data_IF_441417015741
#
_entry.id   IF_441417015741
#
_cell.length_a   1.000
_cell.length_b   1.000
_cell.length_c   1.000
_cell.angle_alpha   90.00
_cell.angle_beta   90.00
_cell.angle_gamma   90.00
#
_symmetry.space_group_name_H-M   'P 1'
#
loop_
_entity.id
_entity.type
_entity.pdbx_description
1 polymer ?
#
# COMPACT_ATOMS: atom_id res chain seq x y z
N UNK A 1 -12.39 -32.47 14.31
CA UNK A 1 -10.60 -32.54 13.73
C UNK A 1 -10.91 -33.81 12.26
N UNK A 2 -10.56 -32.67 11.59
CA UNK A 2 -10.67 -32.67 9.80
C UNK A 2 -9.98 -34.45 9.55
N UNK A 3 -10.89 -35.62 9.14
CA UNK A 3 -9.98 -36.54 8.49
C UNK A 3 -8.96 -35.99 7.18
N UNK A 4 -9.68 -34.99 6.81
CA UNK A 4 -8.79 -34.45 5.21
C UNK A 4 -7.30 -34.13 5.83
N UNK A 5 -6.91 -33.31 7.35
CA UNK A 5 -5.81 -32.65 7.27
C UNK A 5 -4.75 -33.74 7.64
N UNK A 6 -5.14 -34.92 8.40
CA UNK A 6 -4.42 -36.46 8.43
C UNK A 6 -3.58 -36.84 6.82
N UNK A 7 -4.83 -37.23 5.39
CA UNK A 7 -4.86 -37.63 4.82
C UNK A 7 -3.64 -36.48 4.15
N UNK A 8 -3.55 -35.62 4.13
CA UNK A 8 -2.42 -34.30 3.44
C UNK A 8 -0.97 -34.63 4.34
N UNK A 9 -0.82 -34.89 5.71
CA UNK A 9 0.29 -34.62 6.24
C UNK A 9 0.86 -36.56 5.56
N UNK A 10 -0.06 -37.39 5.46
CA UNK A 10 0.64 -38.71 5.12
C UNK A 10 0.75 -38.84 3.76
N UNK A 11 0.16 -38.35 2.47
CA UNK A 11 0.36 -37.75 1.39
C UNK A 11 1.65 -36.80 0.91
N UNK A 12 2.29 -35.64 1.97
CA UNK A 12 3.11 -35.27 1.61
C UNK A 12 4.54 -36.21 2.39
N UNK A 13 4.20 -36.89 3.51
CA UNK A 13 5.75 -37.61 4.15
C UNK A 13 6.07 -38.48 2.97
N UNK A 14 4.47 -39.21 2.40
CA UNK A 14 5.32 -40.28 1.42
C UNK A 14 6.23 -39.65 0.05
N UNK A 15 5.48 -38.32 -0.22
CA UNK A 15 6.18 -37.75 -1.44
C UNK A 15 7.44 -37.71 -1.05
N UNK A 16 8.06 -36.92 0.20
CA UNK A 16 9.24 -36.60 0.78
C UNK A 16 10.20 -37.83 0.53
N UNK A 17 9.64 -39.57 0.97
CA UNK A 17 10.55 -39.84 1.09
C UNK A 17 10.67 -40.77 -0.46
N UNK A 18 10.26 -40.52 -1.35
CA UNK A 18 9.75 -41.08 -2.71
C UNK A 18 10.69 -39.99 -3.34
N UNK A 19 11.18 -38.68 -3.07
CA UNK A 19 12.12 -37.80 -3.34
C UNK A 19 13.17 -38.13 -3.29
N UNK A 20 13.38 -38.61 -1.72
CA UNK A 20 14.50 -38.80 -0.34
C UNK A 20 15.32 -40.23 -1.64
N UNK A 21 14.67 -41.02 -1.71
CA UNK A 21 15.23 -42.03 -2.44
C UNK A 21 15.34 -41.73 -4.36
N UNK A 22 15.31 -40.63 -4.90
CA UNK A 22 15.95 -40.70 -6.02
C UNK A 22 17.37 -39.78 -6.16
N UNK A 23 17.93 -40.51 -6.94
CA UNK A 23 18.97 -40.55 -7.22
C UNK A 23 19.97 -39.06 -7.35
N UNK A 24 18.70 -38.35 -7.76
CA UNK A 24 19.26 -36.75 -8.44
C UNK A 24 20.15 -35.68 -7.27
N UNK A 25 21.35 -35.64 -6.78
CA UNK A 25 22.29 -35.22 -6.32
C UNK A 25 21.82 -33.32 -6.36
N UNK A 26 20.97 -32.77 -7.45
CA UNK A 26 20.64 -31.43 -7.57
C UNK A 26 19.58 -31.13 -6.59
N UNK A 27 18.75 -31.96 -5.85
CA UNK A 27 17.78 -31.70 -5.23
C UNK A 27 17.29 -31.33 -3.77
N UNK A 28 18.90 -32.12 -3.42
CA UNK A 28 18.96 -32.31 -1.81
C UNK A 28 19.16 -30.66 -1.36
N UNK A 29 19.25 -29.76 -2.26
CA UNK A 29 19.17 -28.47 -1.47
C UNK A 29 18.00 -27.50 -1.02
N UNK A 30 16.92 -27.94 -2.13
CA UNK A 30 15.49 -27.68 -2.04
C UNK A 30 14.60 -28.64 -1.52
N UNK A 31 15.15 -29.74 -1.07
CA UNK A 31 14.06 -30.48 0.25
C UNK A 31 14.54 -29.87 1.15
N UNK A 32 15.87 -29.76 1.56
CA UNK A 32 16.41 -28.85 3.15
C UNK A 32 15.20 -27.66 3.33
N UNK A 33 15.44 -26.93 2.00
CA UNK A 33 14.51 -25.80 2.46
C UNK A 33 12.91 -25.12 2.61
N UNK A 34 12.51 -26.99 1.83
CA UNK A 34 11.17 -27.13 1.75
C UNK A 34 11.02 -27.63 3.19
N UNK A 35 11.59 -28.42 3.73
CA UNK A 35 11.84 -29.21 5.16
C UNK A 35 11.48 -27.66 6.17
N UNK A 36 12.74 -26.91 6.17
CA UNK A 36 12.44 -25.87 6.82
C UNK A 36 11.24 -25.46 6.58
N UNK A 37 10.54 -24.59 5.62
CA UNK A 37 9.17 -24.15 5.68
C UNK A 37 7.85 -24.67 6.14
N UNK A 38 8.39 -25.82 5.93
CA UNK A 38 6.86 -26.82 6.75
C UNK A 38 6.88 -27.04 8.04
N UNK A 39 8.41 -27.36 8.40
CA UNK A 39 8.23 -27.49 9.67
C UNK A 39 8.09 -26.21 10.74
N UNK A 40 8.31 -25.10 10.11
CA UNK A 40 7.63 -23.81 10.07
C UNK A 40 6.44 -23.26 10.15
N UNK A 41 5.40 -24.22 8.80
CA UNK A 41 4.34 -23.79 9.08
C UNK A 41 3.74 -24.73 9.60
N UNK A 42 3.90 -25.78 9.61
CA UNK A 42 3.40 -26.99 10.40
C UNK A 42 3.42 -26.53 12.41
N UNK A 43 4.63 -25.77 12.79
CA UNK A 43 4.95 -25.34 13.77
C UNK A 43 3.86 -24.19 14.28
N UNK A 44 3.71 -23.32 13.41
CA UNK A 44 2.68 -22.21 12.91
C UNK A 44 1.54 -22.66 13.15
N UNK A 45 1.02 -23.56 12.44
CA UNK A 45 -0.90 -24.18 12.49
C UNK A 45 -0.63 -24.89 13.41
N UNK A 46 0.36 -25.93 14.34
CA UNK A 46 -0.15 -26.76 15.65
C UNK A 46 -0.06 -25.82 16.63
N UNK A 47 0.36 -24.76 17.05
CA UNK A 47 0.68 -23.53 17.69
C UNK A 47 -0.93 -22.44 17.67
N UNK A 48 -1.15 -22.35 16.41
CA UNK A 48 -2.04 -21.69 16.03
C UNK A 48 -3.80 -23.02 16.38
N UNK A 49 -3.62 -24.02 16.41
CA UNK A 49 -5.01 -25.42 17.08
C UNK A 49 -4.97 -25.45 18.28
N UNK A 50 -4.18 -25.20 19.14
CA UNK A 50 -3.58 -25.41 20.28
C UNK A 50 -4.19 -23.88 21.04
N UNK A 51 -4.25 -22.97 20.73
CA UNK A 51 -4.78 -21.59 21.27
C UNK A 51 -6.27 -21.38 21.05
N UNK A 52 -7.38 -22.22 20.52
CA UNK A 52 -8.66 -21.40 20.79
C UNK A 52 -9.40 -22.33 22.16
N UNK A 53 -9.69 -21.79 22.50
CA UNK A 53 -10.84 -21.56 24.05
C UNK A 53 -10.03 -20.63 24.98
N UNK A 54 -10.80 -19.68 25.48
CA UNK A 54 -10.66 -18.97 26.86
C UNK A 54 -9.78 -17.64 26.68
N UNK A 55 -11.00 -16.61 26.28
CA UNK A 55 -9.89 -15.00 26.01
C UNK A 55 -8.93 -14.76 26.97
N UNK A 56 -8.06 -14.98 27.42
CA UNK A 56 -7.44 -14.47 28.23
C UNK A 56 -6.19 -14.63 28.39
N UNK A 57 -5.68 -15.92 28.66
CA UNK A 57 -4.34 -16.81 28.90
C UNK A 57 -3.70 -17.87 27.53
N UNK A 58 -2.69 -17.69 27.36
CA UNK A 58 -2.38 -18.77 26.23
C UNK A 58 -1.44 -19.71 27.19
N UNK A 59 -1.43 -21.15 27.26
CA UNK A 59 -0.08 -21.61 28.31
C UNK A 59 -0.13 -22.83 27.03
N UNK A 60 1.73 -22.63 26.62
CA UNK A 60 2.22 -23.39 25.64
C UNK A 60 2.96 -24.52 26.44
N UNK A 61 2.22 -25.61 26.17
CA UNK A 61 2.91 -26.94 26.56
C UNK A 61 3.81 -27.42 25.41
N UNK A 62 5.36 -27.84 25.55
CA UNK A 62 6.23 -28.34 24.93
C UNK A 62 6.14 -29.34 25.67
N UNK A 63 5.82 -30.55 24.86
CA UNK A 63 6.38 -31.95 25.43
C UNK A 63 7.71 -32.37 25.28
N UNK A 64 7.83 -32.77 27.04
CA UNK A 64 9.38 -33.81 27.33
C UNK A 64 9.97 -32.97 27.87
N UNK A 65 9.75 -33.09 29.11
CA UNK A 65 10.84 -33.30 30.19
C UNK A 65 10.51 -32.88 31.54
N UNK A 66 10.56 -33.21 32.92
CA UNK A 66 9.96 -32.93 33.86
C UNK A 66 11.05 -32.15 34.90
N UNK A 67 10.44 -30.65 34.41
CA UNK A 67 10.88 -29.54 35.45
C UNK A 67 10.38 -28.04 35.12
N UNK A 68 10.07 -27.78 36.48
CA UNK A 68 8.69 -26.11 36.20
C UNK A 68 9.97 -25.14 35.69
N UNK A 69 9.59 -24.82 34.34
CA UNK A 69 10.89 -23.95 33.69
C UNK A 69 9.81 -23.05 32.88
N UNK A 70 9.87 -21.51 33.64
CA UNK A 70 9.28 -20.89 32.74
C UNK A 70 8.13 -20.28 31.92
N UNK A 71 6.97 -19.89 32.62
CA UNK A 71 5.78 -19.27 31.79
C UNK A 71 6.25 -18.36 31.33
N UNK A 72 6.76 -18.14 30.13
CA UNK A 72 7.04 -17.58 29.14
C UNK A 72 5.16 -16.74 28.80
N UNK A 73 5.15 -15.80 29.87
CA UNK A 73 3.89 -14.69 29.58
C UNK A 73 4.12 -13.83 28.53
N UNK A 74 3.89 -14.67 27.07
CA UNK A 74 3.73 -13.71 26.05
C UNK A 74 2.22 -12.92 25.83
N UNK A 75 2.18 -12.06 27.12
CA UNK A 75 1.12 -10.52 26.50
C UNK A 75 1.59 -9.88 25.68
N UNK A 76 0.73 -10.69 24.61
CA UNK A 76 0.64 -9.59 23.13
C UNK A 76 -0.35 -8.82 23.78
N UNK A 77 -0.15 -7.96 24.55
CA UNK A 77 -0.79 -6.34 24.22
C UNK A 77 0.14 -6.52 22.64
N UNK A 78 -1.37 -6.32 21.65
CA UNK A 78 -1.23 -5.67 20.87
C UNK A 78 -0.67 -4.25 20.81
N UNK A 79 0.49 -4.71 20.66
CA UNK A 79 1.20 -3.14 20.94
C UNK A 79 0.55 -2.23 19.72
N UNK A 80 -0.03 -1.24 19.83
CA UNK A 80 -0.50 -0.45 18.91
C UNK A 80 0.70 -0.23 17.69
N UNK A 81 1.11 -0.52 16.88
CA UNK A 81 2.52 -0.31 15.97
C UNK A 81 2.86 1.25 15.50
N UNK A 82 3.84 1.34 15.82
CA UNK A 82 3.95 2.82 15.75
C UNK A 82 3.69 2.97 13.85
N UNK A 83 2.83 4.13 13.11
CA UNK A 83 2.90 4.21 12.12
C UNK A 83 3.85 4.95 11.24
N UNK A 84 4.79 4.46 10.44
CA UNK A 84 5.96 5.30 10.27
C UNK A 84 5.71 5.40 8.78
N UNK A 85 4.79 5.42 7.89
CA UNK A 85 4.53 5.36 6.66
C UNK A 85 2.96 5.66 6.96
N UNK A 86 3.21 7.15 6.08
CA UNK A 86 1.58 7.97 5.55
C UNK A 86 1.12 7.92 4.25
N UNK A 87 -0.05 7.37 3.93
CA UNK A 87 0.16 7.81 2.60
C UNK A 87 -1.58 9.28 2.86
N UNK A 88 -1.60 9.66 1.67
CA UNK A 88 -2.51 10.93 1.64
C UNK A 88 -3.72 10.49 0.50
N UNK A 89 -4.89 9.71 0.18
CA UNK A 89 -5.69 10.23 -0.57
C UNK A 89 -6.37 11.26 -0.50
N UNK A 90 -6.88 11.98 -1.79
CA UNK A 90 -7.77 13.31 -1.07
C UNK A 90 -8.07 13.86 -2.52
N UNK A 91 -9.60 14.15 -2.22
CA UNK A 91 -10.21 15.10 -3.34
C UNK A 91 -9.47 16.67 -3.47
N UNK A 92 -9.78 16.81 -4.66
CA UNK A 92 -9.17 18.16 -5.10
C UNK A 92 -10.21 19.45 -4.83
N UNK A 93 -8.85 20.58 -4.06
CA UNK A 93 -9.19 21.52 -3.44
C UNK A 93 -9.51 21.45 -2.13
N UNK A 94 -9.51 19.75 -1.55
CA UNK A 94 -9.53 19.59 -0.10
C UNK A 94 -8.30 19.94 1.08
N UNK A 95 -7.27 20.09 0.45
CA UNK A 95 -6.26 20.35 1.29
C UNK A 95 -5.36 19.70 1.01
N UNK A 96 -4.91 18.47 1.13
CA UNK A 96 -4.79 16.94 1.35
C UNK A 96 -3.14 16.96 1.33
N UNK A 97 -2.85 17.98 0.05
CA UNK A 97 -1.07 17.98 -0.45
C UNK A 97 -1.04 19.07 0.97
N UNK A 98 -1.49 20.29 1.22
CA UNK A 98 -0.87 21.12 2.40
C UNK A 98 -0.86 20.28 3.53
N UNK A 99 -1.98 19.42 4.40
CA UNK A 99 -2.19 18.66 4.91
C UNK A 99 -0.69 17.25 5.43
N UNK A 100 -0.21 16.59 4.31
CA UNK A 100 0.52 16.09 3.91
C UNK A 100 1.98 16.54 4.32
N UNK A 101 1.86 17.57 3.14
CA UNK A 101 3.33 18.38 3.82
C UNK A 101 3.54 18.95 5.26
N UNK A 102 2.69 19.72 5.83
CA UNK A 102 2.57 19.50 7.04
C UNK A 102 2.35 18.31 8.50
N UNK A 103 2.12 16.99 7.33
CA UNK A 103 2.43 16.60 8.62
C UNK A 103 4.06 15.61 8.40
N UNK A 104 4.18 15.80 7.49
CA UNK A 104 5.69 15.22 6.96
C UNK A 104 6.53 16.17 7.78
N UNK A 105 6.51 17.72 7.94
CA UNK A 105 6.94 18.52 8.28
C UNK A 105 6.93 18.54 9.71
N UNK A 106 6.11 18.14 10.84
CA UNK A 106 5.95 17.76 12.25
C UNK A 106 6.46 16.29 12.74
N UNK A 107 6.51 15.66 12.25
CA UNK A 107 6.67 14.40 12.04
C UNK A 107 8.78 14.25 11.51
N UNK A 108 9.24 15.29 10.90
CA UNK A 108 10.59 15.14 10.40
C UNK A 108 10.68 13.98 9.35
N UNK A 109 9.52 13.86 8.58
CA UNK A 109 9.49 12.48 7.64
C UNK A 109 9.67 12.76 5.93
N UNK A 110 10.31 12.99 5.34
CA UNK A 110 10.50 12.88 3.79
C UNK A 110 9.19 12.79 3.10
N UNK A 111 8.83 13.95 2.58
CA UNK A 111 7.63 14.11 1.85
C UNK A 111 7.46 13.88 0.19
N UNK A 112 6.71 12.31 -0.24
CA UNK A 112 7.00 12.15 -1.69
C UNK A 112 5.23 12.30 -2.26
N UNK A 113 5.30 13.41 -3.41
CA UNK A 113 4.29 13.93 -4.06
C UNK A 113 5.24 14.34 -5.43
N UNK A 114 5.56 15.19 -5.35
CA UNK A 114 6.32 15.76 -7.02
C UNK A 114 7.88 15.10 -7.28
N UNK A 115 8.26 14.75 -6.00
CA UNK A 115 9.68 13.57 -5.81
C UNK A 115 9.37 12.75 -6.71
N UNK A 116 8.34 11.94 -6.23
CA UNK A 116 7.90 10.45 -6.80
C UNK A 116 7.89 10.86 -8.13
N UNK A 117 7.45 12.21 -8.69
CA UNK A 117 7.12 12.21 -10.23
C UNK A 117 8.55 12.21 -10.93
N UNK A 118 9.40 13.13 -10.18
CA UNK A 118 10.91 13.16 -10.38
C UNK A 118 11.48 11.97 -11.31
N UNK A 119 11.39 11.12 -9.85
CA UNK A 119 12.30 9.80 -9.68
C UNK A 119 11.62 8.22 -10.55
N UNK A 120 10.46 8.62 -11.24
CA UNK A 120 9.47 8.34 -12.47
C UNK A 120 9.98 8.71 -13.34
N UNK A 121 9.97 10.01 -13.81
CA UNK A 121 10.41 10.47 -15.03
C UNK A 121 12.15 10.28 -15.26
N UNK A 122 12.54 10.11 -14.57
CA UNK A 122 14.09 9.90 -14.30
C UNK A 122 14.07 8.46 -14.53
N UNK A 123 14.04 7.85 -14.20
CA UNK A 123 13.80 5.84 -14.54
C UNK A 123 13.17 5.65 -16.04
N UNK A 124 12.04 6.43 -16.36
CA UNK A 124 11.55 5.94 -17.09
C UNK A 124 12.12 6.55 -18.91
N UNK A 125 12.68 8.02 -18.72
CA UNK A 125 13.12 8.74 -19.40
C UNK A 125 12.00 9.21 -20.07
N UNK A 126 10.69 9.72 -19.38
CA UNK A 126 9.57 10.73 -19.78
C UNK A 126 9.07 11.60 -19.41
N UNK A 127 9.05 13.15 -20.13
CA UNK A 127 8.61 14.04 -19.37
C UNK A 127 7.90 14.09 -18.10
N UNK A 128 8.15 15.22 -17.04
CA UNK A 128 7.46 15.05 -15.86
C UNK A 128 6.59 15.52 -15.46
N UNK A 129 6.06 16.72 -16.84
CA UNK A 129 4.82 16.92 -16.57
C UNK A 129 3.97 15.61 -17.26
N UNK A 130 4.58 14.78 -18.11
CA UNK A 130 3.93 13.50 -18.63
C UNK A 130 3.34 12.92 -17.86
N UNK A 131 4.57 12.42 -16.51
CA UNK A 131 4.27 11.38 -15.77
C UNK A 131 3.76 11.97 -14.67
N UNK A 132 3.53 13.36 -14.40
CA UNK A 132 2.21 13.92 -13.55
C UNK A 132 0.94 13.94 -13.70
N UNK A 133 0.58 14.05 -15.08
CA UNK A 133 -0.84 14.04 -15.62
C UNK A 133 -1.13 12.64 -15.93
N UNK A 134 0.16 11.58 -16.05
CA UNK A 134 -0.63 10.17 -16.63
C UNK A 134 -0.22 9.13 -15.49
N UNK A 135 0.26 9.88 -13.95
CA UNK A 135 0.68 8.90 -12.96
C UNK A 135 -0.54 9.07 -12.44
N UNK A 136 -1.52 9.97 -12.38
CA UNK A 136 -2.10 10.24 -11.32
C UNK A 136 -3.76 10.22 -11.61
N UNK A 137 -4.03 10.39 -13.39
CA UNK A 137 -5.16 10.69 -14.01
C UNK A 137 -5.21 9.89 -15.56
N UNK A 138 -6.38 9.22 -15.51
CA UNK A 138 -6.89 8.52 -16.73
C UNK A 138 -6.35 9.18 -17.98
N UNK A 139 -6.19 8.63 -18.47
CA UNK A 139 -6.10 9.09 -19.57
C UNK A 139 -7.11 9.53 -20.81
N UNK A 140 -7.64 10.48 -21.16
CA UNK A 140 -9.07 11.20 -21.90
C UNK A 140 -8.75 10.55 -22.91
N UNK A 141 -9.96 10.42 -24.21
CA UNK A 141 -10.16 9.67 -25.14
C UNK A 141 -9.20 10.31 -26.62
N UNK A 142 -8.89 11.75 -25.91
CA UNK A 142 -8.24 12.61 -27.56
C UNK A 142 -6.86 12.06 -27.07
N UNK A 143 -6.28 11.77 -25.97
CA UNK A 143 -4.57 11.16 -25.99
C UNK A 143 -4.45 9.78 -26.42
N UNK A 144 -5.02 9.11 -26.78
CA UNK A 144 -4.55 8.13 -27.44
C UNK A 144 -4.35 7.65 -29.11
N UNK A 145 -4.38 8.76 -29.52
CA UNK A 145 -3.51 9.44 -30.41
C UNK A 145 -2.55 10.08 -30.36
N UNK A 146 -1.91 10.65 -29.28
CA UNK A 146 -0.62 11.32 -28.86
C UNK A 146 0.52 9.97 -28.75
N UNK A 147 -0.24 9.30 -28.24
CA UNK A 147 0.34 7.64 -27.85
C UNK A 147 1.27 7.51 -28.92
N UNK A 148 0.24 7.14 -29.99
CA UNK A 148 0.69 6.78 -31.34
C UNK A 148 1.90 7.47 -31.81
N UNK A 149 2.16 8.39 -31.30
CA UNK A 149 3.56 9.48 -32.33
C UNK A 149 4.57 9.24 -31.35
N UNK A 150 4.57 8.66 -30.00
CA UNK A 150 5.30 8.59 -28.93
C UNK A 150 6.07 7.64 -29.27
N UNK A 151 5.47 6.59 -29.79
CA UNK A 151 6.13 5.16 -30.20
C UNK A 151 7.50 5.33 -31.11
N UNK A 152 8.02 6.21 -31.16
CA UNK A 152 9.44 6.05 -32.11
C UNK A 152 10.42 4.41 -31.41
N UNK A 153 10.90 3.95 -32.31
CA UNK A 153 11.10 2.10 -32.38
C UNK A 153 11.84 1.98 -30.96
N UNK A 154 12.03 2.74 -30.20
CA UNK A 154 12.77 2.46 -29.11
C UNK A 154 12.03 2.09 -27.62
N UNK A 155 10.99 2.53 -27.71
CA UNK A 155 10.49 2.22 -26.16
C UNK A 155 9.45 1.28 -26.62
N UNK A 156 8.74 0.36 -27.21
CA UNK A 156 8.58 -0.85 -27.41
C UNK A 156 9.23 -1.71 -27.03
N UNK A 157 10.47 -1.83 -27.02
CA UNK A 157 11.44 -2.75 -26.34
C UNK A 157 11.35 -3.29 -24.84
N UNK A 158 11.25 -1.99 -24.61
CA UNK A 158 11.74 -1.57 -22.63
C UNK A 158 9.89 -2.14 -22.09
N UNK A 159 8.91 -1.42 -22.66
CA UNK A 159 7.41 -2.25 -22.18
C UNK A 159 6.79 -3.23 -22.09
N UNK A 160 7.11 -4.36 -22.86
CA UNK A 160 7.33 -6.06 -22.88
C UNK A 160 5.66 -5.60 -22.97
N UNK A 161 4.87 -4.64 -24.44
CA UNK A 161 3.69 -4.89 -24.77
C UNK A 161 3.24 -4.45 -24.16
N UNK A 162 3.10 -3.83 -22.56
CA UNK A 162 2.35 -3.48 -21.82
C UNK A 162 1.95 -1.85 -22.64
N UNK A 163 0.80 -1.03 -22.19
CA UNK A 163 0.45 0.21 -22.58
C UNK A 163 1.63 1.06 -21.73
N UNK A 164 1.69 2.15 -22.26
CA UNK A 164 2.42 3.51 -21.53
C UNK A 164 1.84 3.83 -19.77
N UNK A 165 1.00 3.92 -20.04
CA UNK A 165 0.00 4.00 -18.69
C UNK A 165 0.22 2.87 -17.73
N UNK A 166 -0.04 1.51 -18.13
CA UNK A 166 0.08 0.56 -17.21
C UNK A 166 1.74 0.32 -16.70
N UNK A 167 3.18 0.67 -18.35
CA UNK A 167 3.94 0.93 -17.60
C UNK A 167 4.75 1.95 -16.46
N UNK A 168 3.96 3.15 -17.01
CA UNK A 168 3.87 4.14 -15.81
C UNK A 168 3.37 3.64 -14.28
N UNK A 169 2.07 2.83 -14.15
CA UNK A 169 1.86 2.37 -12.93
C UNK A 169 3.09 1.37 -12.24
N UNK A 170 3.42 0.68 -13.33
CA UNK A 170 4.51 -0.29 -12.48
C UNK A 170 5.67 0.15 -12.27
N UNK A 171 5.82 1.12 -12.67
CA UNK A 171 7.34 1.92 -12.55
C UNK A 171 7.01 2.88 -11.11
N UNK A 172 5.91 3.80 -11.05
CA UNK A 172 5.55 4.43 -9.84
C UNK A 172 5.35 3.77 -8.66
N UNK A 173 4.72 2.46 -8.86
CA UNK A 173 4.48 1.36 -7.67
C UNK A 173 5.67 0.45 -7.31
N UNK A 174 6.73 0.12 -7.96
CA UNK A 174 8.39 0.06 -7.40
C UNK A 174 9.26 1.18 -6.65
N UNK A 175 8.70 2.54 -7.56
CA UNK A 175 9.02 3.62 -6.63
C UNK A 175 8.41 3.69 -5.15
N UNK A 176 7.51 3.94 -5.01
CA UNK A 176 6.77 3.77 -3.62
C UNK A 176 7.13 2.58 -3.38
N UNK A 177 7.16 1.41 -3.28
CA UNK A 177 7.79 0.49 -2.29
C UNK A 177 9.45 0.58 -2.25
N UNK A 178 9.93 0.98 -3.06
CA UNK A 178 11.56 1.29 -2.90
C UNK A 178 11.47 2.17 -1.53
N UNK A 179 10.53 3.40 -1.77
CA UNK A 179 10.47 4.74 -0.75
C UNK A 179 10.33 4.34 0.75
N UNK A 180 8.77 3.23 0.61
CA UNK A 180 8.46 2.33 2.07
C UNK A 180 9.62 1.83 2.45
N UNK A 181 10.81 1.49 2.02
CA UNK A 181 11.54 0.38 2.59
C UNK A 181 12.97 1.02 3.22
N UNK A 182 13.05 2.29 2.64
CA UNK A 182 13.81 3.76 3.14
C UNK A 182 13.71 4.12 4.49
N UNK A 183 12.37 3.81 4.95
CA UNK A 183 12.21 4.34 6.07
C UNK A 183 10.80 5.51 6.26
N UNK A 184 10.53 5.82 7.58
CA UNK A 184 9.33 6.64 7.41
C UNK A 184 9.31 7.81 6.95
N UNK A 185 7.80 7.96 5.98
CA UNK A 185 7.68 8.49 4.95
C UNK A 185 5.94 8.76 4.66
N UNK A 186 6.34 10.24 4.13
CA UNK A 186 4.55 10.85 3.76
C UNK A 186 4.37 10.62 2.55
N UNK A 187 3.60 9.98 1.77
CA UNK A 187 3.15 10.10 0.34
C UNK A 187 1.91 10.35 0.21
N UNK A 188 1.89 10.99 -0.85
CA UNK A 188 0.45 11.75 -1.53
C UNK A 188 -0.35 10.85 -2.56
N UNK A 189 -1.14 10.43 -2.66
CA UNK A 189 -1.79 10.10 -3.77
C UNK A 189 -1.39 9.37 -4.24
N UNK A 190 -1.54 8.94 -5.89
CA UNK A 190 -0.88 7.60 -6.77
C UNK A 190 -1.58 6.18 -6.69
N UNK A 191 -2.18 5.88 -5.60
CA UNK A 191 -2.85 4.88 -5.27
C UNK A 191 -1.63 4.42 -4.24
N UNK A 192 -1.26 4.75 -3.34
CA UNK A 192 -0.25 4.22 -2.38
C UNK A 192 -0.61 3.77 -1.18
N UNK A 193 -1.97 4.10 -0.85
CA UNK A 193 -2.74 3.41 0.25
C UNK A 193 -3.00 1.88 -0.47
N UNK A 194 -3.23 1.65 -1.87
CA UNK A 194 -3.55 0.51 -2.43
C UNK A 194 -1.88 -0.57 -2.19
N UNK A 195 -1.19 0.18 -2.88
CA UNK A 195 0.01 -0.43 -2.98
C UNK A 195 0.98 -0.64 -1.80
N UNK A 196 0.16 -0.04 -0.73
CA UNK A 196 1.03 -0.49 0.90
C UNK A 196 -0.14 -1.05 1.40
N UNK A 197 -0.97 -1.59 1.10
CA UNK A 197 -2.11 -1.98 1.67
C UNK A 197 -1.65 -2.76 2.77
N UNK A 198 -0.82 -3.66 3.09
CA UNK A 198 -0.38 -5.07 3.37
C UNK A 198 0.68 -4.60 4.79
N UNK A 199 0.89 -3.58 4.50
CA UNK A 199 2.05 -3.07 5.09
C UNK A 199 1.70 -2.79 7.00
N UNK A 200 1.63 -3.30 7.95
CA UNK A 200 1.24 -3.19 8.96
C UNK A 200 1.29 -1.65 9.95
N UNK A 201 2.59 -1.70 9.30
CA UNK A 201 3.12 -0.04 9.78
C UNK A 201 2.88 1.13 9.01
N UNK A 202 1.81 0.77 8.15
CA UNK A 202 1.37 2.26 7.28
C UNK A 202 -0.18 2.59 7.78
N UNK A 203 -0.43 3.86 7.91
CA UNK A 203 -1.34 4.56 8.26
C UNK A 203 -2.27 5.38 7.08
N UNK A 204 -3.35 4.90 6.45
CA UNK A 204 -4.18 5.32 4.93
C UNK A 204 -4.74 6.03 5.04
N UNK A 205 -4.73 7.32 5.06
CA UNK A 205 -5.44 8.90 5.11
C UNK A 205 -6.35 8.83 3.98
N UNK A 206 -7.46 9.23 4.12
CA UNK A 206 -8.67 10.12 2.75
C UNK A 206 -9.10 11.28 3.48
N UNK A 207 -8.57 12.73 2.72
CA UNK A 207 -9.40 13.98 2.97
C UNK A 207 -9.94 14.25 1.93
N UNK A 208 -10.95 14.53 2.31
CA UNK A 208 -11.99 15.26 1.69
C UNK A 208 -12.57 16.97 2.34
N UNK A 209 -13.33 17.39 1.69
CA UNK A 209 -14.27 18.67 1.90
C UNK A 209 -15.18 18.80 1.50
N UNK A 210 -16.45 19.67 1.58
CA UNK A 210 -17.79 20.38 1.08
C UNK A 210 -17.22 20.65 -0.04
N UNK A 211 -18.18 20.24 -1.31
CA UNK A 211 -17.87 21.72 -2.81
C UNK A 211 -17.85 22.83 -2.71
N UNK A 212 -18.32 23.88 -1.63
CA UNK A 212 -18.00 25.11 -1.40
C UNK A 212 -16.81 25.07 -0.73
N UNK A 213 -16.61 24.87 0.09
CA UNK A 213 -14.94 25.23 0.45
C UNK A 213 -13.81 24.47 -0.61
N UNK A 214 -13.91 23.56 -1.35
CA UNK A 214 -13.04 23.07 -2.20
C UNK A 214 -12.74 23.98 -3.12
N UNK A 215 -14.26 24.49 -3.71
CA UNK A 215 -14.65 25.07 -4.99
C UNK A 215 -13.81 27.10 -4.31
N UNK A 216 -14.22 27.28 -3.49
CA UNK A 216 -13.53 28.52 -2.52
C UNK A 216 -11.87 28.70 -2.71
N UNK A 217 -11.72 27.33 -2.23
CA UNK A 217 -9.90 27.17 -1.71
C UNK A 217 -8.98 26.82 -3.35
N UNK A 218 -9.83 26.57 -4.28
CA UNK A 218 -8.85 26.51 -5.78
C UNK A 218 -8.97 27.67 -6.17
N UNK A 219 -10.07 28.38 -6.36
CA UNK A 219 -9.78 29.80 -7.09
C UNK A 219 -8.71 31.01 -5.90
N UNK A 220 -8.98 31.01 -4.83
CA UNK A 220 -7.66 31.65 -3.81
C UNK A 220 -6.54 31.05 -4.04
N UNK A 221 -6.72 29.75 -4.87
CA UNK A 221 -4.71 29.08 -4.34
C UNK A 221 -4.30 29.27 -6.48
N UNK A 222 -5.27 28.75 -7.07
CA UNK A 222 -4.78 28.54 -8.76
C UNK A 222 -5.56 29.95 -9.42
N UNK A 223 -6.14 30.61 -9.02
CA UNK A 223 -7.48 32.09 -9.69
C UNK A 223 -8.33 31.17 -10.72
N UNK A 224 -8.96 32.62 -11.00
CA UNK A 224 -10.05 32.28 -11.88
C UNK A 224 -9.84 31.38 -12.85
N UNK A 225 -10.57 30.59 -13.71
CA UNK A 225 -10.44 29.64 -15.10
C UNK A 225 -11.59 30.34 -15.95
N UNK A 226 -11.65 30.08 -17.15
CA UNK A 226 -12.91 29.83 -17.89
C UNK A 226 -13.90 28.65 -17.51
N UNK A 227 -13.48 27.60 -17.41
CA UNK A 227 -14.33 26.52 -16.20
C UNK A 227 -14.83 27.18 -14.97
N UNK A 228 -15.98 26.37 -14.70
CA UNK A 228 -16.57 26.94 -13.09
C UNK A 228 -15.46 26.25 -12.05
N UNK A 229 -15.16 26.64 -10.67
CA UNK A 229 -14.47 25.72 -9.98
C UNK A 229 -15.47 24.73 -9.75
N UNK A 230 -16.30 24.16 -10.16
CA UNK A 230 -17.10 22.78 -9.72
C UNK A 230 -16.81 21.79 -10.45
N UNK A 231 -17.05 22.59 -12.07
CA UNK A 231 -16.54 22.06 -13.25
C UNK A 231 -14.97 21.34 -13.47
N UNK A 232 -14.04 22.29 -12.79
CA UNK A 232 -12.57 21.74 -12.36
C UNK A 232 -12.63 20.78 -11.44
N UNK A 233 -13.29 20.50 -10.23
CA UNK A 233 -13.38 19.21 -8.97
C UNK A 233 -13.68 18.48 -9.81
N UNK A 234 -14.80 18.08 -10.19
CA UNK A 234 -15.32 17.19 -10.79
C UNK A 234 -14.39 16.43 -11.62
N UNK A 235 -13.56 17.33 -12.39
CA UNK A 235 -13.25 16.58 -13.54
C UNK A 235 -11.70 16.10 -12.91
N UNK A 236 -11.45 17.01 -12.22
CA UNK A 236 -10.12 16.00 -11.51
C UNK A 236 -10.24 14.70 -10.76
N UNK A 237 -11.34 14.57 -9.92
CA UNK A 237 -11.98 13.80 -8.84
C UNK A 237 -12.45 12.89 -9.66
N UNK A 238 -13.07 12.89 -10.94
CA UNK A 238 -13.63 11.82 -11.92
C UNK A 238 -12.38 11.25 -12.48
N UNK A 239 -10.95 11.99 -12.79
CA UNK A 239 -9.96 10.96 -13.55
C UNK A 239 -9.43 10.81 -12.45
N UNK A 240 -9.50 10.77 -11.17
CA UNK A 240 -8.41 10.12 -9.70
C UNK A 240 -9.45 8.92 -9.70
N UNK A 241 -10.68 8.64 -9.51
CA UNK A 241 -11.38 8.06 -9.24
C UNK A 241 -11.48 6.91 -10.38
N UNK A 242 -11.61 7.09 -11.71
CA UNK A 242 -10.93 6.02 -13.06
C UNK A 242 -9.77 5.47 -12.77
N UNK A 243 -8.74 6.21 -12.54
CA UNK A 243 -7.48 5.94 -12.45
C UNK A 243 -6.99 4.75 -11.49
N UNK A 244 -7.94 5.21 -10.36
CA UNK A 244 -7.91 3.98 -8.93
C UNK A 244 -8.56 3.22 -8.78
N UNK A 245 -9.63 2.88 -9.80
CA UNK A 245 -10.71 1.61 -10.18
C UNK A 245 -9.93 0.91 -11.17
N UNK A 246 -9.33 1.44 -12.42
CA UNK A 246 -8.44 1.03 -13.12
C UNK A 246 -7.31 -0.50 -12.45
N UNK A 247 -6.62 0.69 -11.52
CA UNK A 247 -5.38 -0.16 -11.29
C UNK A 247 -6.00 -0.83 -9.30
N UNK A 248 -6.91 -0.61 -8.65
CA UNK A 248 -6.82 -1.37 -7.99
C UNK A 248 -8.48 -1.93 -8.03
N UNK A 249 -9.34 -1.76 -8.54
CA UNK A 249 -10.34 -2.57 -8.77
C UNK A 249 -11.34 -2.05 -7.40
N UNK A 250 -11.26 -1.11 -7.24
CA UNK A 250 -11.83 -0.65 -5.81
C UNK A 250 -12.37 0.41 -5.63
N UNK A 251 -13.74 0.97 -4.96
CA UNK A 251 -13.80 2.24 -4.91
C UNK A 251 -13.46 3.79 -4.83
N UNK A 252 -12.55 4.73 -5.11
CA UNK A 252 -11.87 5.68 -4.51
C UNK A 252 -12.78 6.50 -3.33
N UNK A 253 -12.30 6.93 -2.19
CA UNK A 253 -13.02 7.63 -1.56
C UNK A 253 -13.90 6.37 -0.78
N UNK A 254 -13.94 5.43 -0.88
CA UNK A 254 -15.16 4.58 0.06
C UNK A 254 -13.92 4.34 1.65
N UNK A 255 -14.71 4.69 2.47
CA UNK A 255 -13.73 4.53 3.90
C UNK A 255 -13.27 3.44 3.95
N UNK A 256 -13.46 2.10 3.80
CA UNK A 256 -13.66 1.35 3.73
C UNK A 256 -12.38 0.49 3.22
N UNK A 257 -11.58 1.62 2.56
CA UNK A 257 -10.06 1.49 2.07
C UNK A 257 -9.03 2.27 2.40
N UNK A 258 -9.20 3.06 3.83
CA UNK A 258 -8.88 3.77 4.89
C UNK A 258 -8.73 3.54 6.05
N UNK A 259 -7.85 3.89 6.70
CA UNK A 259 -7.84 3.75 8.23
C UNK A 259 -8.52 4.92 8.77
N UNK A 260 -8.21 6.32 8.18
CA UNK A 260 -8.75 7.87 8.34
C UNK A 260 -9.53 8.14 7.25
N UNK A 261 -10.80 9.19 7.77
CA UNK A 261 -11.25 9.93 6.73
C UNK A 261 -11.62 10.93 7.36
N UNK A 262 -10.95 11.67 6.90
CA UNK A 262 -11.23 13.56 7.70
C UNK A 262 -11.94 14.45 6.40
N UNK A 263 -12.79 15.06 6.98
CA UNK A 263 -13.38 16.25 6.44
C UNK A 263 -12.71 17.46 6.82
N UNK A 264 -11.59 17.84 5.79
CA UNK A 264 -11.44 19.27 6.35
C UNK A 264 -11.60 20.87 5.88
N UNK A 265 -12.47 20.91 5.38
CA UNK A 265 -13.41 22.17 5.50
C UNK A 265 -14.19 22.24 6.56
N UNK A 266 -14.73 20.94 7.62
CA UNK A 266 -15.54 20.91 8.59
C UNK A 266 -14.35 21.23 10.02
N UNK A 267 -13.19 20.28 9.69
CA UNK A 267 -12.10 20.17 11.22
C UNK A 267 -11.17 21.15 10.80
N UNK A 268 -11.12 22.13 9.67
CA UNK A 268 -9.32 22.82 9.30
C UNK A 268 -8.34 21.96 9.19
N UNK A 269 -7.47 22.60 8.75
CA UNK A 269 -6.39 22.24 7.71
C UNK A 269 -5.56 21.38 9.35
N UNK A 270 -4.99 22.17 10.08
CA UNK A 270 -4.41 22.20 11.45
C UNK A 270 -4.92 21.10 12.46
N UNK A 271 -6.07 20.88 12.48
CA UNK A 271 -6.79 19.90 13.38
C UNK A 271 -6.54 18.78 12.40
N UNK A 272 -6.73 18.43 11.03
CA UNK A 272 -6.56 17.55 10.52
C UNK A 272 -5.29 16.79 10.12
N UNK A 273 -4.27 17.52 10.79
CA UNK A 273 -2.28 17.41 10.73
C UNK A 273 -2.80 17.10 12.00
N UNK A 274 -3.12 17.76 13.21
CA UNK A 274 -2.41 16.83 15.12
C UNK A 274 -3.35 15.39 14.84
N UNK A 275 -4.62 15.44 14.11
CA UNK A 275 -4.93 13.72 14.29
C UNK A 275 -4.16 13.40 13.62
N UNK A 276 -3.55 13.41 12.22
CA UNK A 276 -2.34 12.71 11.95
C UNK A 276 -1.69 12.04 12.32
N UNK A 277 -0.80 13.30 12.67
CA UNK A 277 0.31 13.05 13.92
C UNK A 277 0.44 12.37 14.98
N UNK A 278 -1.11 12.64 15.76
CA UNK A 278 -0.85 12.09 16.69
C UNK A 278 -1.97 10.10 16.64
N UNK A 279 -2.11 9.95 15.58
CA UNK A 279 -2.29 8.61 15.38
C UNK A 279 -1.10 7.47 14.79
N UNK A 280 0.01 8.46 14.15
CA UNK A 280 1.33 7.95 13.68
C UNK A 280 2.17 7.76 14.78
N UNK A 281 1.99 8.85 15.97
CA UNK A 281 2.84 8.38 17.15
C UNK A 281 2.24 7.12 18.28
N UNK A 282 0.96 6.92 18.44
CA UNK A 282 0.42 5.97 19.49
C UNK A 282 1.47 4.96 19.60
N UNK A 283 2.11 5.12 20.71
CA UNK A 283 3.21 3.98 21.63
C UNK A 283 2.14 3.09 22.13
#
# INVERSE_FOLDING_TARGET
MDENIGAHIWLFDLLLQLIAQSSVRALRPLLKWIESIVAYRCFCTLILALTVKDGKKYTVYTGGSKSPTSSILCTQEAGIMKKTIITISREFGSGGRTIGHQVAEKLGYPYYDKELIKTVAEKTGFDPNYVEEYGEYSPGKSLLSLLSSYTGTGAHGAMGGMSVYDFLYVVQRKAILEVAEEGPCVIVGRCADYILKDRPDALHVFIHADESFKAERIVRLYGESEKKPEERLKEKDTKRAVNYKHFTDRTWGDCRNYDLSLNSGKLGIERCVELIVQLSRQE
#
